data_IF_384324383817
#
_entry.id   IF_384324383817
#
_cell.length_a   1.000
_cell.length_b   1.000
_cell.length_c   1.000
_cell.angle_alpha   90.00
_cell.angle_beta   90.00
_cell.angle_gamma   90.00
#
_symmetry.space_group_name_H-M   'P 1'
#
loop_
_entity.id
_entity.type
_entity.pdbx_description
1 polymer ?
#
# COMPACT_ATOMS: atom_id res chain seq x y z
N UNK A 1 12.72 1.09 -1.75
CA UNK A 1 14.23 0.47 -2.19
C UNK A 1 14.99 1.20 -2.66
N UNK A 2 15.34 1.51 -3.92
CA UNK A 2 16.14 2.24 -4.15
C UNK A 2 16.57 3.78 -3.94
N UNK A 3 16.14 4.44 -2.90
CA UNK A 3 16.62 5.52 -2.35
C UNK A 3 16.91 5.19 -0.73
N UNK A 4 16.56 3.87 -0.68
CA UNK A 4 17.21 3.49 0.79
C UNK A 4 18.31 2.87 0.52
N UNK A 5 18.86 2.41 -0.49
CA UNK A 5 20.14 1.91 -0.97
C UNK A 5 21.12 3.08 -1.08
N UNK A 6 20.12 4.00 -2.29
CA UNK A 6 20.98 5.18 -2.24
C UNK A 6 21.66 5.88 -1.54
N UNK A 7 20.74 6.53 0.03
CA UNK A 7 20.79 6.97 0.91
C UNK A 7 21.91 6.11 1.56
N UNK A 8 22.18 4.86 2.06
CA UNK A 8 23.12 3.80 2.33
C UNK A 8 24.25 4.43 1.79
N UNK A 9 24.31 4.28 0.23
CA UNK A 9 25.45 4.30 -0.67
C UNK A 9 26.38 5.93 -0.22
N UNK A 10 25.20 7.26 0.14
CA UNK A 10 25.72 7.95 0.54
C UNK A 10 25.71 8.02 2.16
N UNK A 11 25.64 7.22 2.75
CA UNK A 11 25.63 7.53 4.32
C UNK A 11 25.12 8.38 5.15
N UNK A 12 23.37 8.29 4.32
CA UNK A 12 22.38 9.17 4.77
C UNK A 12 21.51 8.50 5.21
N UNK A 13 20.57 9.43 6.39
CA UNK A 13 19.68 9.02 6.66
C UNK A 13 18.30 7.89 6.16
N UNK A 14 17.72 6.94 6.09
CA UNK A 14 17.11 5.95 5.52
C UNK A 14 15.77 6.59 5.30
N UNK A 15 15.36 6.87 6.47
CA UNK A 15 14.31 7.87 5.92
C UNK A 15 14.04 8.77 4.93
N UNK A 16 14.83 9.55 4.65
CA UNK A 16 15.23 10.54 4.14
C UNK A 16 15.51 9.87 2.80
N UNK A 17 16.17 8.77 2.23
CA UNK A 17 16.66 7.98 1.10
C UNK A 17 15.15 7.66 0.63
N UNK A 18 14.27 6.86 1.49
CA UNK A 18 12.80 6.25 1.48
C UNK A 18 11.97 7.42 0.66
N UNK A 19 11.76 8.64 1.74
CA UNK A 19 10.90 9.72 1.19
C UNK A 19 11.15 10.19 -0.01
N UNK A 20 12.36 10.63 -0.23
CA UNK A 20 12.53 11.12 -1.92
C UNK A 20 12.49 9.82 -2.48
N UNK A 21 12.44 8.97 -2.55
CA UNK A 21 12.60 7.73 -3.84
C UNK A 21 10.77 7.38 -3.62
N UNK A 22 10.07 7.82 -2.65
CA UNK A 22 8.77 7.09 -2.64
C UNK A 22 8.05 8.50 -3.23
N UNK A 23 8.74 10.09 -3.04
CA UNK A 23 7.68 11.00 -3.60
C UNK A 23 8.39 10.94 -5.02
N UNK A 24 9.73 10.41 -5.85
CA UNK A 24 9.67 9.93 -7.25
C UNK A 24 9.29 8.81 -7.36
N UNK A 25 8.61 8.09 -6.80
CA UNK A 25 7.91 6.78 -7.50
C UNK A 25 6.49 7.51 -7.74
N UNK A 26 5.77 8.23 -6.40
CA UNK A 26 4.30 8.66 -6.71
C UNK A 26 4.67 9.45 -7.91
N UNK A 27 5.35 11.08 -7.94
CA UNK A 27 5.33 11.60 -9.25
C UNK A 27 5.35 10.60 -10.43
N UNK A 28 6.22 9.89 -10.39
CA UNK A 28 6.32 8.89 -11.89
C UNK A 28 5.06 8.53 -12.01
N UNK A 29 4.53 7.92 -11.27
CA UNK A 29 3.29 6.94 -11.22
C UNK A 29 1.79 8.33 -11.82
N UNK A 30 1.69 9.47 -10.71
CA UNK A 30 1.15 10.43 -11.60
C UNK A 30 1.35 11.14 -13.27
N UNK A 31 2.52 10.92 -13.42
CA UNK A 31 2.98 11.32 -14.54
C UNK A 31 2.72 10.73 -15.70
N UNK A 32 2.95 8.81 -15.49
CA UNK A 32 2.51 8.02 -16.23
C UNK A 32 0.95 7.72 -16.54
N UNK A 33 0.59 8.09 -15.80
CA UNK A 33 -1.55 8.26 -15.45
C UNK A 33 -1.90 9.51 -16.10
N UNK A 34 -1.43 10.55 -16.15
CA UNK A 34 -1.72 11.55 -16.66
C UNK A 34 -1.84 11.50 -18.47
N UNK A 35 -0.49 10.81 -18.62
CA UNK A 35 0.54 10.68 -19.94
C UNK A 35 -0.20 9.48 -20.92
N UNK A 36 -0.47 8.43 -20.13
CA UNK A 36 -0.54 7.44 -21.03
C UNK A 36 -2.14 6.83 -20.93
N UNK A 37 -2.77 5.50 -21.59
CA UNK A 37 -4.07 5.28 -21.26
C UNK A 37 -3.67 3.54 -20.59
N UNK A 38 -2.73 3.65 -19.92
CA UNK A 38 -2.31 2.53 -19.41
C UNK A 38 -3.54 2.36 -17.82
N UNK A 39 -4.16 1.39 -17.77
CA UNK A 39 -4.80 0.74 -16.39
C UNK A 39 -3.59 1.19 -15.37
N UNK A 40 -4.79 1.99 -14.20
CA UNK A 40 -3.62 2.42 -13.09
C UNK A 40 -3.24 0.78 -12.58
N UNK A 41 -3.40 -0.23 -12.75
CA UNK A 41 -3.02 -1.25 -12.25
C UNK A 41 -1.53 -1.90 -12.78
N UNK A 42 -1.52 -1.75 -14.13
CA UNK A 42 -0.55 -1.61 -15.00
C UNK A 42 0.82 -0.74 -14.46
N UNK A 43 0.47 0.64 -14.33
CA UNK A 43 1.40 1.46 -13.78
C UNK A 43 1.82 1.11 -12.43
N UNK A 44 1.29 0.68 -11.36
CA UNK A 44 1.42 0.71 -10.12
C UNK A 44 2.87 -0.56 -10.22
N UNK A 45 2.29 -1.44 -11.17
CA UNK A 45 3.13 -2.81 -10.86
C UNK A 45 4.44 -2.50 -12.15
N UNK A 46 4.34 -1.65 -12.93
CA UNK A 46 5.65 -1.23 -13.28
C UNK A 46 6.54 -0.34 -12.80
N UNK A 47 6.01 0.66 -12.05
CA UNK A 47 6.93 1.71 -11.42
C UNK A 47 7.47 0.92 -10.08
N UNK A 48 6.35 -0.16 -9.21
CA UNK A 48 6.76 -0.76 -8.43
C UNK A 48 8.12 -1.92 -8.65
N UNK A 49 8.10 -3.08 -9.69
CA UNK A 49 9.38 -3.75 -10.06
C UNK A 49 10.05 -3.12 -10.96
N UNK A 50 10.36 -1.92 -11.01
CA UNK A 50 11.07 -0.98 -11.83
C UNK A 50 12.00 -0.59 -10.97
N UNK A 51 11.53 0.22 -9.98
CA UNK A 51 12.29 0.54 -8.64
C UNK A 51 12.74 -0.74 -7.60
N UNK A 52 12.06 -1.31 -7.40
CA UNK A 52 12.40 -2.46 -6.77
C UNK A 52 13.34 -3.51 -7.02
N UNK A 53 13.19 -3.17 -8.70
CA UNK A 53 14.94 -4.29 -9.63
C UNK A 53 16.04 -3.10 -9.32
N UNK A 54 15.80 -1.70 -9.82
CA UNK A 54 16.78 -0.69 -9.60
C UNK A 54 17.67 -0.91 -8.18
N UNK A 55 16.80 -1.10 -6.62
CA UNK A 55 17.20 -0.76 -5.50
C UNK A 55 18.07 -2.29 -5.18
N UNK A 56 17.19 -3.61 -5.87
CA UNK A 56 18.15 -4.48 -5.80
C UNK A 56 19.18 -4.51 -6.72
N UNK A 57 19.73 -3.60 -7.70
CA UNK A 57 20.76 -3.45 -8.67
C UNK A 57 22.00 -3.18 -7.91
N UNK A 58 21.51 -1.68 -7.75
CA UNK A 58 22.33 -0.94 -6.79
C UNK A 58 22.94 -1.52 -5.51
N UNK A 59 22.22 -2.52 -4.73
CA UNK A 59 22.96 -2.97 -3.62
C UNK A 59 24.13 -4.09 -4.56
N UNK A 60 23.31 -5.04 -5.37
CA UNK A 60 24.26 -6.30 -6.06
C UNK A 60 25.76 -5.55 -6.37
N UNK A 61 25.85 -3.69 -7.00
CA UNK A 61 27.28 -3.22 -6.99
C UNK A 61 27.94 -2.54 -5.78
N UNK A 62 27.33 -2.51 -4.43
CA UNK A 62 27.92 -2.39 -3.12
C UNK A 62 27.35 -3.57 -2.16
N UNK A 63 28.85 -4.60 -2.04
CA UNK A 63 28.10 -5.42 -1.38
C UNK A 63 28.31 -4.92 -0.02
N UNK A 64 28.15 -4.15 0.81
CA UNK A 64 29.15 -3.82 2.35
C UNK A 64 27.82 -4.28 3.59
N UNK A 65 28.29 -4.77 4.58
CA UNK A 65 27.94 -5.64 5.58
C UNK A 65 26.70 -5.24 6.31
N UNK A 66 25.16 -4.47 5.67
CA UNK A 66 23.77 -4.57 5.98
C UNK A 66 23.09 -5.67 5.48
N UNK A 67 22.78 -6.05 6.19
CA UNK A 67 21.78 -7.26 5.64
C UNK A 67 20.45 -6.78 5.24
N UNK A 68 20.50 -6.88 3.68
CA UNK A 68 19.28 -6.47 2.94
C UNK A 68 18.13 -7.08 3.30
N UNK A 69 18.09 -8.63 3.87
CA UNK A 69 16.93 -8.94 3.85
C UNK A 69 16.51 -8.42 5.67
N UNK A 70 17.25 -7.68 5.97
CA UNK A 70 16.09 -7.16 7.22
C UNK A 70 15.49 -5.86 6.96
N UNK A 71 16.15 -5.10 5.61
CA UNK A 71 15.37 -3.83 5.56
C UNK A 71 14.28 -4.48 4.20
N UNK A 72 14.52 -5.24 3.60
CA UNK A 72 12.94 -6.12 2.64
C UNK A 72 12.18 -6.47 3.21
N UNK A 73 12.67 -7.97 3.82
CA UNK A 73 11.77 -8.62 5.02
C UNK A 73 11.23 -7.97 6.49
N UNK A 74 12.33 -7.09 6.41
CA UNK A 74 11.81 -6.43 8.12
C UNK A 74 12.09 -7.09 9.20
N UNK A 75 12.50 -6.53 10.40
CA UNK A 75 12.71 -7.57 11.75
C UNK A 75 11.99 -7.05 12.80
N UNK A 76 10.98 -6.89 13.54
CA UNK A 76 10.27 -6.63 13.98
C UNK A 76 10.94 -6.58 15.99
N UNK A 77 11.77 -7.22 15.67
CA UNK A 77 12.91 -7.12 16.93
C UNK A 77 13.84 -6.65 16.98
N UNK A 78 14.21 -5.67 15.95
CA UNK A 78 15.08 -4.40 15.71
C UNK A 78 14.56 -3.31 16.04
N UNK A 79 13.32 -3.16 16.87
CA UNK A 79 12.63 -1.73 16.52
C UNK A 79 12.95 -1.07 17.62
N UNK A 80 13.17 0.34 17.62
CA UNK A 80 13.41 1.07 18.82
C UNK A 80 12.48 1.70 19.41
N UNK A 81 12.04 2.16 20.51
CA UNK A 81 11.42 2.71 21.33
C UNK A 81 11.00 3.97 20.79
N UNK A 82 12.01 4.78 20.19
CA UNK A 82 12.45 5.82 18.90
C UNK A 82 11.39 6.00 18.02
N UNK A 83 11.95 4.52 17.26
CA UNK A 83 10.92 4.52 16.11
C UNK A 83 9.41 4.22 16.40
N UNK A 84 9.12 3.71 17.44
CA UNK A 84 7.71 3.54 17.77
C UNK A 84 6.99 4.62 18.15
N UNK A 85 7.42 5.54 18.84
CA UNK A 85 7.05 6.63 18.79
C UNK A 85 7.00 7.45 17.73
N UNK A 86 8.15 7.32 16.63
CA UNK A 86 7.82 8.29 15.49
C UNK A 86 6.82 7.66 14.69
N UNK A 87 6.84 6.72 14.53
CA UNK A 87 5.36 5.54 13.55
C UNK A 87 4.30 5.92 14.39
N UNK A 88 3.88 5.95 15.80
CA UNK A 88 2.80 6.33 16.19
C UNK A 88 2.13 8.19 16.04
N UNK A 89 3.28 8.66 16.66
CA UNK A 89 3.24 10.56 15.63
C UNK A 89 2.78 10.65 14.51
N UNK A 90 3.42 10.01 13.43
CA UNK A 90 2.92 9.82 11.94
C UNK A 90 1.91 9.56 11.31
N UNK A 91 1.24 8.28 11.64
CA UNK A 91 -0.06 7.68 11.90
C UNK A 91 -0.47 8.08 12.61
N UNK A 92 -1.17 8.76 13.62
CA UNK A 92 -2.27 9.29 14.09
C UNK A 92 -2.11 10.56 13.37
N UNK A 93 -0.91 11.28 13.15
CA UNK A 93 -1.26 12.56 12.38
C UNK A 93 -2.02 12.86 10.84
N UNK A 94 -1.44 11.82 10.34
CA UNK A 94 -2.09 10.68 9.58
C UNK A 94 -3.42 10.46 9.17
N UNK A 95 -3.64 9.93 10.09
CA UNK A 95 -4.99 9.55 10.24
C UNK A 95 -6.10 10.52 10.71
N UNK A 96 -5.43 11.39 11.58
CA UNK A 96 -6.36 12.43 11.82
C UNK A 96 -6.71 13.80 10.63
N UNK A 97 -5.75 13.79 10.08
CA UNK A 97 -6.11 14.55 8.62
C UNK A 97 -6.54 13.76 7.86
N UNK A 98 -6.53 12.75 7.10
CA UNK A 98 -7.57 11.76 6.62
C UNK A 98 -8.92 11.92 7.45
N UNK A 99 -9.27 11.89 8.43
CA UNK A 99 -10.65 11.61 8.78
C UNK A 99 -11.12 12.96 8.85
N UNK A 100 -10.37 14.15 9.30
CA UNK A 100 -10.76 15.61 9.08
C UNK A 100 -10.88 16.05 7.41
N UNK A 101 -10.35 15.75 6.67
CA UNK A 101 -10.53 15.72 5.14
C UNK A 101 -10.99 14.84 4.62
N UNK A 102 -12.02 13.84 4.96
CA UNK A 102 -12.49 12.95 4.65
C UNK A 102 -13.86 13.16 2.98
N UNK A 103 -14.71 14.07 3.59
CA UNK A 103 -15.57 14.22 2.48
C UNK A 103 -14.64 14.91 1.14
N UNK A 104 -13.88 15.94 1.68
CA UNK A 104 -13.25 16.55 0.69
C UNK A 104 -12.24 15.56 -0.17
N UNK A 105 -11.49 14.53 0.48
CA UNK A 105 -10.86 13.51 -0.39
C UNK A 105 -11.78 12.86 -1.30
N UNK A 106 -13.47 12.52 -0.88
CA UNK A 106 -14.23 11.29 -1.49
C UNK A 106 -14.72 12.31 -2.70
N UNK A 107 -15.03 13.21 -2.64
CA UNK A 107 -15.44 14.19 -3.73
C UNK A 107 -14.73 14.08 -4.78
N UNK A 108 -13.03 14.53 -4.51
CA UNK A 108 -11.88 14.43 -5.63
C UNK A 108 -11.80 13.34 -6.45
N UNK A 109 -11.84 12.00 -5.42
CA UNK A 109 -11.55 10.38 -6.03
C UNK A 109 -13.00 9.93 -6.70
N UNK A 110 -14.22 10.70 -6.41
CA UNK A 110 -14.92 10.41 -6.98
C UNK A 110 -15.77 11.00 -8.38
N UNK A 111 -15.15 12.57 -8.15
CA UNK A 111 -15.81 13.43 -9.37
C UNK A 111 -14.63 14.36 -9.21
N UNK A 112 -13.68 14.69 -9.97
CA UNK A 112 -12.66 15.72 -10.07
C UNK A 112 -13.46 17.26 -10.41
N UNK A 113 -14.73 16.92 -11.55
CA UNK A 113 -15.05 17.85 -12.83
C UNK A 113 -15.78 18.45 -11.13
N UNK A 114 -16.35 18.05 -10.53
CA UNK A 114 -17.59 18.38 -9.83
C UNK A 114 -17.01 19.06 -7.92
N UNK A 115 -16.00 18.14 -8.12
CA UNK A 115 -14.43 18.96 -6.69
C UNK A 115 -14.51 20.33 -7.32
N UNK A 116 -14.10 20.80 -8.82
CA UNK A 116 -13.62 22.26 -9.00
C UNK A 116 -14.67 23.01 -9.03
N UNK A 117 -15.91 22.79 -9.21
CA UNK A 117 -17.11 23.27 -9.73
C UNK A 117 -17.80 23.59 -8.18
N UNK A 118 -17.60 23.29 -7.24
CA UNK A 118 -17.54 23.54 -5.35
C UNK A 118 -16.57 24.56 -4.67
N UNK A 119 -16.01 24.65 -5.74
CA UNK A 119 -14.19 25.15 -5.38
C UNK A 119 -13.49 24.55 -4.20
N UNK A 120 -13.16 23.47 -4.20
CA UNK A 120 -12.28 22.51 -4.07
C UNK A 120 -11.04 22.90 -4.86
N UNK A 121 -9.78 22.78 -4.80
CA UNK A 121 -8.94 22.46 -5.36
C UNK A 121 -8.34 21.02 -5.38
N UNK A 122 -8.28 20.38 -6.50
CA UNK A 122 -8.08 18.84 -5.76
C UNK A 122 -6.64 18.33 -6.58
N UNK A 123 -6.18 19.59 -7.05
CA UNK A 123 -4.26 19.25 -7.16
C UNK A 123 -3.73 19.17 -5.47
N UNK A 124 -4.43 20.42 -4.69
CA UNK A 124 -3.99 20.27 -3.85
C UNK A 124 -4.40 19.27 -2.19
N UNK A 125 -5.22 18.28 -3.00
CA UNK A 125 -5.77 17.51 -2.13
C UNK A 125 -5.30 16.08 -2.49
N UNK A 126 -4.91 16.13 -3.41
CA UNK A 126 -4.12 15.02 -4.18
C UNK A 126 -2.91 14.77 -3.63
N UNK A 127 -1.92 16.01 -3.70
CA UNK A 127 -0.89 16.36 -3.19
C UNK A 127 -0.36 16.11 -1.65
N UNK A 128 -1.38 17.02 -0.91
CA UNK A 128 -1.93 16.45 0.58
C UNK A 128 -1.85 14.71 0.76
N UNK A 129 -2.95 14.22 0.07
CA UNK A 129 -3.16 12.72 0.17
C UNK A 129 -1.46 12.12 -0.29
N UNK A 130 -1.06 12.27 -1.02
CA UNK A 130 0.18 11.45 -1.14
C UNK A 130 1.50 11.49 -0.79
N UNK A 131 1.22 13.27 0.21
CA UNK A 131 2.75 13.31 1.02
C UNK A 131 2.27 12.72 2.37
N UNK A 132 0.64 12.34 2.97
CA UNK A 132 0.94 11.53 3.86
C UNK A 132 0.84 10.24 3.60
N UNK A 133 0.84 9.79 2.76
CA UNK A 133 0.44 8.14 1.99
C UNK A 133 2.26 8.10 2.02
N UNK A 134 2.67 9.11 1.21
CA UNK A 134 4.65 8.90 1.39
C UNK A 134 5.02 8.73 2.81
N UNK A 135 4.89 9.39 3.96
CA UNK A 135 4.94 9.71 4.86
C UNK A 135 4.50 8.77 6.26
N UNK A 136 3.89 8.26 5.62
CA UNK A 136 3.55 6.58 6.50
C UNK A 136 3.83 5.67 6.14
N UNK A 137 3.70 5.40 4.57
CA UNK A 137 4.91 4.41 4.06
C UNK A 137 5.83 4.78 4.23
N UNK A 138 6.98 5.83 4.83
CA UNK A 138 8.37 5.47 4.94
C UNK A 138 8.87 5.53 6.75
N UNK A 139 7.33 5.54 7.15
CA UNK A 139 7.40 5.54 8.73
C UNK A 139 7.36 3.69 8.99
N UNK A 140 6.41 3.11 7.73
CA UNK A 140 6.48 1.98 7.96
C UNK A 140 7.63 1.25 7.50
N UNK A 141 8.03 1.10 6.65
CA UNK A 141 9.13 0.77 6.05
C UNK A 141 10.05 0.55 6.86
N UNK A 142 10.22 1.61 8.05
CA UNK A 142 11.74 1.04 9.06
C UNK A 142 11.49 0.32 10.36
N UNK A 143 9.88 0.01 10.13
CA UNK A 143 9.38 -0.92 11.51
C UNK A 143 9.37 -2.18 11.15
N UNK A 144 8.99 -2.57 9.43
CA UNK A 144 8.15 -3.43 9.14
C UNK A 144 8.68 -3.96 7.82
N UNK A 145 9.48 -3.31 7.62
CA UNK A 145 10.24 -3.48 6.00
C UNK A 145 9.53 -3.37 4.70
N UNK A 146 10.69 -2.70 3.59
CA UNK A 146 9.76 -2.34 2.26
C UNK A 146 9.11 -3.48 1.57
N UNK A 147 9.14 -4.46 1.38
CA UNK A 147 8.17 -5.80 1.16
C UNK A 147 6.85 -5.72 1.72
N UNK A 148 6.12 -5.59 2.97
CA UNK A 148 5.15 -5.72 3.87
C UNK A 148 4.60 -4.36 3.22
N UNK A 149 5.45 -3.38 3.97
CA UNK A 149 4.32 -2.21 3.70
C UNK A 149 3.81 -2.06 2.18
N UNK A 150 4.49 -2.55 1.08
CA UNK A 150 3.39 -2.62 -0.68
C UNK A 150 2.60 -3.56 0.00
N UNK A 151 2.80 -4.52 0.25
CA UNK A 151 1.39 -5.90 0.47
C UNK A 151 0.52 -5.03 1.56
N UNK A 152 0.91 -4.55 2.00
CA UNK A 152 -0.17 -3.90 3.07
C UNK A 152 -1.09 -2.72 2.69
N UNK A 153 -0.50 -1.85 1.56
CA UNK A 153 -0.62 -0.47 0.92
C UNK A 153 -1.95 -1.40 -0.31
N UNK A 154 -1.80 -2.67 -0.98
CA UNK A 154 -2.60 -2.69 -2.27
C UNK A 154 -3.07 -3.72 -1.74
N UNK A 155 -3.20 -5.08 -1.08
CA UNK A 155 -3.81 -6.09 -0.75
C UNK A 155 -5.15 -5.88 0.27
N UNK A 156 -5.20 -5.71 1.26
CA UNK A 156 -6.40 -4.93 2.00
C UNK A 156 -7.41 -4.31 1.40
N UNK A 157 -7.25 -3.16 0.39
CA UNK A 157 -7.70 -2.33 -0.60
C UNK A 157 -8.37 -3.06 -1.48
N UNK A 158 -7.65 -3.78 -2.33
CA UNK A 158 -7.99 -4.78 -3.41
C UNK A 158 -8.96 -5.75 -2.63
N UNK A 159 -8.52 -6.43 -1.54
CA UNK A 159 -9.95 -7.33 -0.75
C UNK A 159 -10.96 -6.86 -0.72
N UNK A 160 -11.31 -5.78 -0.11
CA UNK A 160 -11.89 -5.03 0.84
C UNK A 160 -12.84 -4.14 -0.52
N UNK A 161 -12.27 -4.24 -2.25
CA UNK A 161 -13.28 -3.63 -2.77
C UNK A 161 -14.07 -5.02 -3.38
N UNK A 162 -13.55 -6.23 -3.09
CA UNK A 162 -13.92 -7.82 -4.06
C UNK A 162 -15.70 -7.77 -3.14
N UNK A 163 -15.34 -7.41 -1.81
CA UNK A 163 -16.22 -7.28 -0.82
C UNK A 163 -17.31 -6.50 -0.76
N UNK A 164 -17.18 -5.05 -1.48
CA UNK A 164 -18.18 -4.36 -0.95
C UNK A 164 -17.91 -3.10 -2.30
N UNK A 165 -19.03 -2.78 -2.55
CA UNK A 165 -19.36 -1.09 -3.36
C UNK A 165 -19.20 0.12 -2.55
N UNK A 166 -19.73 0.28 -1.31
CA UNK A 166 -19.63 1.66 -0.35
C UNK A 166 -18.08 1.92 0.06
N UNK A 167 -17.67 2.76 -0.50
CA UNK A 167 -16.67 3.84 -0.07
C UNK A 167 -16.10 3.81 1.58
N UNK A 168 -17.31 4.09 2.49
CA UNK A 168 -16.36 4.13 4.00
C UNK A 168 -16.72 2.60 4.50
N UNK A 169 -17.57 1.73 3.95
CA UNK A 169 -17.22 0.09 4.63
C UNK A 169 -16.34 -0.50 4.28
N UNK A 170 -15.50 -0.04 2.29
CA UNK A 170 -14.11 -0.46 1.95
C UNK A 170 -13.43 -0.16 2.83
N UNK A 171 -13.20 0.75 3.32
CA UNK A 171 -12.02 1.89 4.04
C UNK A 171 -11.96 0.96 5.30
N UNK A 172 -13.30 0.38 5.87
CA UNK A 172 -13.20 0.23 7.30
C UNK A 172 -12.92 -1.29 7.01
N UNK A 173 -13.36 -2.70 6.28
CA UNK A 173 -13.17 -3.78 5.79
C UNK A 173 -10.86 -3.91 5.39
N UNK A 174 -10.85 -2.70 4.81
CA UNK A 174 -9.46 -2.87 4.51
C UNK A 174 -8.42 -2.08 5.75
N UNK A 175 -8.62 -1.60 6.55
CA UNK A 175 -8.48 -1.50 7.81
C UNK A 175 -7.95 -3.00 8.75
N UNK A 176 -9.73 -3.10 8.72
CA UNK A 176 -9.64 -4.22 9.33
C UNK A 176 -8.93 -5.67 9.09
N UNK A 177 -8.64 -5.98 7.89
CA UNK A 177 -8.33 -7.33 7.21
C UNK A 177 -6.95 -6.96 7.50
N UNK A 178 -5.97 -5.73 6.95
CA UNK A 178 -4.76 -5.41 7.26
C UNK A 178 -4.49 -5.58 8.97
N UNK A 179 -5.54 -5.26 9.71
CA UNK A 179 -5.07 -5.06 11.24
C UNK A 179 -4.97 -6.71 11.50
N UNK A 180 -5.98 -7.21 11.06
CA UNK A 180 -6.14 -8.67 11.54
C UNK A 180 -5.16 -9.61 10.83
N UNK A 181 -4.57 -9.29 9.62
CA UNK A 181 -3.64 -9.89 9.08
C UNK A 181 -2.26 -9.86 9.92
N UNK A 182 -1.69 -8.50 10.27
CA UNK A 182 -0.98 -8.18 10.54
C UNK A 182 -0.80 -8.38 12.62
N UNK A 183 -2.04 -8.41 12.90
CA UNK A 183 -1.96 -9.26 14.63
C UNK A 183 -1.50 -10.71 13.85
N UNK A 184 -2.72 -11.62 13.26
CA UNK A 184 -2.33 -12.99 13.08
C UNK A 184 -1.10 -13.61 12.57
N UNK A 185 -0.58 -12.53 11.74
CA UNK A 185 0.66 -13.14 11.21
C UNK A 185 1.85 -13.03 12.09
N UNK A 186 2.35 -11.91 12.38
CA UNK A 186 3.02 -11.57 13.36
C UNK A 186 2.80 -12.56 14.55
N UNK A 187 1.84 -13.08 15.22
CA UNK A 187 2.13 -13.99 15.87
C UNK A 187 2.21 -15.64 15.49
N UNK A 188 1.81 -15.91 14.25
CA UNK A 188 2.14 -17.54 13.46
C UNK A 188 3.73 -16.78 13.30
N UNK A 189 3.81 -15.56 13.16
CA UNK A 189 5.80 -15.71 12.75
C UNK A 189 6.62 -16.35 13.70
N UNK A 190 5.91 -16.08 15.35
CA UNK A 190 6.83 -16.31 16.69
C UNK A 190 6.65 -17.94 16.53
N UNK A 191 6.07 -18.53 16.19
CA UNK A 191 5.84 -20.08 15.60
C UNK A 191 6.70 -21.13 14.52
N UNK A 192 6.81 -20.33 13.31
CA UNK A 192 7.42 -20.67 12.07
C UNK A 192 8.79 -20.28 12.69
N UNK A 193 9.09 -19.46 12.91
CA UNK A 193 10.55 -19.16 12.53
C UNK A 193 10.72 -18.09 11.34
N UNK A 194 9.38 -17.60 10.92
CA UNK A 194 10.13 -17.10 9.45
C UNK A 194 9.67 -15.73 9.68
N UNK A 195 10.41 -15.22 8.22
CA UNK A 195 10.51 -13.74 8.23
C UNK A 195 8.65 -13.17 8.27
N UNK A 196 8.27 -12.59 9.29
CA UNK A 196 7.17 -12.05 9.46
C UNK A 196 6.78 -11.35 7.97
N UNK A 197 7.37 -10.23 7.79
CA UNK A 197 6.95 -10.12 6.07
C UNK A 197 5.92 -10.68 5.41
N UNK A 198 6.50 -12.17 5.41
CA UNK A 198 6.79 -12.97 4.10
C UNK A 198 5.15 -13.54 4.81
N UNK A 199 5.75 -13.90 5.98
CA UNK A 199 4.13 -14.78 6.38
C UNK A 199 2.95 -13.74 6.55
N UNK A 200 2.88 -12.90 6.89
CA UNK A 200 1.60 -11.53 6.57
C UNK A 200 1.29 -11.29 5.33
N UNK A 201 2.16 -11.74 4.16
CA UNK A 201 1.35 -11.30 2.83
C UNK A 201 0.70 -12.91 2.52
N UNK A 202 1.67 -13.72 2.83
CA UNK A 202 0.79 -14.75 2.41
C UNK A 202 -0.45 -14.86 2.77
N UNK A 203 -0.55 -14.60 4.52
CA UNK A 203 -1.91 -14.48 4.88
C UNK A 203 -3.24 -13.61 4.15
N UNK A 204 -2.50 -12.28 3.61
CA UNK A 204 -3.35 -11.50 2.91
C UNK A 204 -3.76 -12.41 1.28
N UNK A 205 -2.71 -13.12 1.14
CA UNK A 205 -2.85 -13.35 0.03
C UNK A 205 -4.21 -14.45 -0.42
N UNK A 206 -3.39 -15.51 0.96
CA UNK A 206 -4.86 -16.62 1.25
C UNK A 206 -6.16 -16.04 1.27
N UNK A 207 -6.22 -14.64 1.86
CA UNK A 207 -7.66 -14.04 2.37
C UNK A 207 -7.91 -13.61 0.84
N UNK A 208 -7.28 -12.87 0.18
CA UNK A 208 -7.37 -12.33 -0.52
C UNK A 208 -8.37 -13.67 -1.84
N UNK A 209 -7.53 -14.62 -1.60
CA UNK A 209 -8.21 -15.55 -2.82
C UNK A 209 -9.19 -16.55 -2.18
N UNK A 210 -9.64 -16.66 -1.05
CA UNK A 210 -10.59 -16.59 -0.38
C UNK A 210 -11.90 -15.54 -0.82
N UNK A 211 -11.94 -14.30 -0.58
CA UNK A 211 -12.40 -13.42 -1.15
C UNK A 211 -12.64 -13.24 -2.72
N UNK A 212 -11.30 -13.93 -3.57
CA UNK A 212 -11.94 -13.88 -5.10
C UNK A 212 -12.97 -14.99 -5.45
N UNK A 213 -12.87 -16.12 -4.78
CA UNK A 213 -13.71 -17.29 -5.24
C UNK A 213 -15.00 -16.84 -4.15
N UNK A 214 -15.07 -16.36 -2.80
CA UNK A 214 -16.42 -16.59 -2.29
C UNK A 214 -17.17 -15.14 -2.53
N UNK A 215 -16.24 -14.06 -3.23
CA UNK A 215 -17.19 -12.87 -2.46
C UNK A 215 -18.33 -12.73 -3.59
N UNK A 216 -19.39 -11.71 -2.97
CA UNK A 216 -20.67 -11.87 -3.03
C UNK A 216 -21.35 -11.22 -4.19
N UNK A 217 -20.23 -10.01 -4.08
CA UNK A 217 -20.11 -9.00 -5.30
C UNK A 217 -19.42 -9.36 -6.78
N UNK A 218 -18.27 -9.55 -6.47
CA UNK A 218 -17.38 -9.34 -7.54
C UNK A 218 -16.41 -10.90 -7.55
N UNK A 219 -17.30 -11.81 -6.75
CA UNK A 219 -16.50 -13.14 -6.85
C UNK A 219 -16.83 -13.76 -8.08
N UNK A 220 -15.49 -14.83 -8.63
CA UNK A 220 -16.22 -15.62 -9.46
C UNK A 220 -17.47 -16.19 -9.75
N UNK A 221 -18.02 -16.92 -8.37
CA UNK A 221 -18.87 -17.56 -8.34
C UNK A 221 -20.39 -16.55 -8.55
N UNK A 222 -20.05 -15.49 -7.94
CA UNK A 222 -21.33 -14.47 -8.07
C UNK A 222 -21.57 -13.87 -9.42
N UNK A 223 -19.90 -13.72 -9.98
CA UNK A 223 -20.43 -13.33 -11.76
C UNK A 223 -20.98 -14.64 -12.54
N UNK A 224 -20.65 -16.03 -11.90
CA UNK A 224 -21.42 -16.63 -12.92
C UNK A 224 -22.85 -16.93 -12.90
N UNK A 225 -23.02 -16.81 -11.43
CA UNK A 225 -24.88 -16.45 -11.18
C UNK A 225 -25.51 -15.36 -11.78
N UNK A 226 -25.28 -14.45 -11.68
CA UNK A 226 -25.48 -13.32 -12.40
C UNK A 226 -25.49 -13.54 -13.99
N UNK A 227 -24.34 -14.27 -14.41
CA UNK A 227 -24.65 -14.22 -15.92
C UNK A 227 -25.46 -15.20 -16.53
N UNK A 228 -25.31 -16.14 -15.30
CA UNK A 228 -26.60 -17.46 -15.35
C UNK A 228 -28.32 -17.04 -15.50
N UNK A 229 -28.14 -16.58 -14.84
CA UNK A 229 -29.04 -15.42 -14.87
C UNK A 229 -29.86 -14.42 -15.73
N UNK A 230 -28.84 -14.13 -16.34
CA UNK A 230 -29.24 -13.01 -17.24
C UNK A 230 -29.49 -13.79 -18.49
N UNK A 231 -28.85 -15.19 -18.55
CA UNK A 231 -29.01 -15.80 -19.73
C UNK A 231 -30.66 -16.28 -19.53
N UNK A 232 -31.12 -17.27 -18.63
CA UNK A 232 -32.37 -17.34 -18.06
C UNK A 232 -33.74 -15.99 -17.92
N UNK A 233 -33.06 -14.99 -17.95
CA UNK A 233 -34.14 -13.93 -17.96
C UNK A 233 -34.50 -13.64 -19.80
N UNK A 234 -33.38 -14.13 -20.87
CA UNK A 234 -33.55 -13.75 -21.91
C UNK A 234 -33.91 -14.92 -22.69
N UNK A 235 -34.51 -16.24 -22.25
CA UNK A 235 -35.50 -17.05 -22.73
C UNK A 235 -36.62 -17.01 -22.21
#
# INVERSE_FOLDING_TARGET
VPGVAGAFMLGLPFSIGAFFSGGLAAAAMLFLNQRTKLKEDAIIGLIFSSFFGLGLFMVSLSPTSVNIQTIVLGNILAITPEDTLQLAIIGFVSLAILLVKWKDLMVVFFDESHARSIGLNPSALKIMFFMLLSASTVAALQTVGAFLVICMVVTPGATAYLLTDRFPRLLVIAVVIGAATSISGAYASYFLDGATGGIIVVLQTLIFLAAFFFAPKHGMLAARRRAARALEASL
#
